data_IF_875603306391
#
_entry.id   IF_875603306391
#
_cell.length_a   1.000
_cell.length_b   1.000
_cell.length_c   1.000
_cell.angle_alpha   90.00
_cell.angle_beta   90.00
_cell.angle_gamma   90.00
#
_symmetry.space_group_name_H-M   'P 1'
#
loop_
_entity.id
_entity.type
_entity.pdbx_description
1 polymer ?
#
# COMPACT_ATOMS: atom_id res chain seq x y z
N UNK A 1 20.26 58.79 -27.56
CA UNK A 1 20.70 60.07 -27.72
C UNK A 1 20.14 60.09 -26.29
N UNK A 2 20.63 60.59 -25.12
CA UNK A 2 19.68 61.10 -24.13
C UNK A 2 18.40 60.84 -23.42
N UNK A 3 18.66 59.82 -22.05
CA UNK A 3 18.99 60.76 -20.82
C UNK A 3 18.25 60.84 -20.06
N UNK A 4 16.73 61.28 -18.91
CA UNK A 4 17.10 61.54 -18.26
C UNK A 4 15.63 60.62 -17.31
N UNK A 5 16.31 60.23 -15.93
CA UNK A 5 16.01 60.67 -14.41
C UNK A 5 14.54 60.31 -14.44
N UNK A 6 13.88 59.62 -12.87
CA UNK A 6 13.30 59.75 -12.16
C UNK A 6 13.39 58.14 -10.90
N UNK A 7 13.47 58.76 -9.77
CA UNK A 7 14.24 57.95 -8.65
C UNK A 7 13.11 57.87 -7.74
N UNK A 8 13.24 56.32 -6.77
CA UNK A 8 12.78 55.50 -6.27
C UNK A 8 11.36 55.23 -6.08
N UNK A 9 10.85 54.33 -5.32
CA UNK A 9 11.45 53.62 -4.67
C UNK A 9 11.01 51.86 -4.64
N UNK A 10 12.13 51.00 -4.07
CA UNK A 10 11.60 49.91 -3.88
C UNK A 10 11.41 49.67 -2.12
N UNK A 11 9.82 49.44 -1.75
CA UNK A 11 9.14 49.33 -0.62
C UNK A 11 8.76 47.36 -0.55
N UNK A 12 9.92 46.83 0.22
CA UNK A 12 9.92 46.00 0.53
C UNK A 12 8.65 45.24 1.64
N UNK A 13 7.93 44.51 1.87
CA UNK A 13 7.29 44.41 2.87
C UNK A 13 7.43 43.47 3.68
N UNK A 14 7.37 43.45 5.03
CA UNK A 14 7.48 43.11 6.28
C UNK A 14 7.45 41.71 6.63
N UNK A 15 8.52 40.96 6.92
CA UNK A 15 8.96 39.58 7.52
C UNK A 15 8.69 40.14 8.54
N UNK A 16 8.10 39.13 9.49
CA UNK A 16 7.61 39.06 10.83
C UNK A 16 8.90 38.53 11.45
N UNK A 17 9.66 39.13 12.39
CA UNK A 17 11.20 38.70 12.74
C UNK A 17 10.33 38.06 13.77
N UNK A 18 10.23 36.75 14.26
CA UNK A 18 10.68 36.07 15.13
C UNK A 18 12.25 36.32 15.88
N UNK A 19 12.07 36.49 16.91
CA UNK A 19 13.35 36.75 17.87
C UNK A 19 13.53 35.86 18.29
N UNK A 20 14.92 34.96 17.35
CA UNK A 20 15.47 33.89 18.15
C UNK A 20 16.87 34.72 18.90
N UNK A 21 16.36 34.46 19.80
CA UNK A 21 17.35 34.83 21.49
C UNK A 21 18.37 34.01 20.79
N UNK A 22 19.50 34.46 20.32
CA UNK A 22 21.06 33.35 19.74
C UNK A 22 21.84 34.60 21.22
N UNK A 23 21.97 33.76 22.12
CA UNK A 23 23.24 34.45 23.01
C UNK A 23 24.48 34.38 22.95
N UNK A 24 24.81 35.42 22.91
CA UNK A 24 26.39 36.12 22.35
C UNK A 24 26.63 35.75 23.13
N UNK A 25 27.70 34.54 22.67
CA UNK A 25 28.82 33.72 22.99
C UNK A 25 29.96 34.74 23.21
N UNK A 26 30.19 35.17 23.80
CA UNK A 26 30.67 35.98 24.32
C UNK A 26 32.49 35.40 24.11
N UNK A 27 33.22 35.45 22.92
CA UNK A 27 34.79 35.16 23.20
C UNK A 27 35.26 35.37 24.20
N UNK A 28 35.62 34.64 25.28
CA UNK A 28 36.66 34.69 26.27
C UNK A 28 37.12 33.33 26.10
N UNK A 29 38.60 33.53 25.65
CA UNK A 29 39.32 32.23 25.18
C UNK A 29 40.13 32.14 26.26
N UNK A 30 40.30 32.32 27.39
CA UNK A 30 41.10 31.77 28.64
C UNK A 30 40.43 30.89 29.55
N UNK A 31 39.17 30.43 29.56
CA UNK A 31 38.60 29.28 30.60
C UNK A 31 38.48 28.25 30.08
N UNK A 32 38.83 27.55 28.91
CA UNK A 32 38.23 26.05 28.34
C UNK A 32 39.42 25.40 28.69
N UNK A 33 40.07 25.63 29.73
CA UNK A 33 40.76 24.68 29.72
C UNK A 33 40.77 23.47 31.14
N UNK A 34 40.44 22.57 30.97
CA UNK A 34 40.54 21.24 31.75
C UNK A 34 39.59 21.06 32.89
N UNK A 35 38.43 20.74 31.98
CA UNK A 35 37.48 20.14 33.12
C UNK A 35 36.87 18.79 32.52
N UNK A 36 37.03 17.77 32.61
CA UNK A 36 36.60 16.45 32.23
C UNK A 36 36.83 15.89 30.82
N UNK A 37 38.52 15.87 31.00
CA UNK A 37 39.02 14.89 30.63
C UNK A 37 40.04 14.32 31.98
N UNK A 38 39.90 13.60 32.28
CA UNK A 38 40.58 12.82 33.38
C UNK A 38 42.14 12.48 32.99
N UNK A 39 43.12 12.67 33.25
CA UNK A 39 44.62 12.53 32.39
C UNK A 39 44.34 11.03 32.13
N UNK A 40 44.96 10.80 31.31
CA UNK A 40 45.04 9.21 30.57
C UNK A 40 45.49 8.19 31.60
N UNK A 41 46.38 8.50 32.81
CA UNK A 41 47.23 7.94 33.81
C UNK A 41 46.36 7.34 34.77
N UNK A 42 44.90 7.93 34.68
CA UNK A 42 43.80 6.92 35.37
C UNK A 42 43.36 5.69 34.62
N UNK A 43 43.26 5.53 33.45
CA UNK A 43 42.73 3.83 32.75
C UNK A 43 43.69 3.26 33.23
N UNK A 44 42.78 2.83 34.75
CA UNK A 44 43.68 1.18 35.03
C UNK A 44 43.43 -0.10 33.77
N UNK A 45 43.77 0.12 32.38
CA UNK A 45 43.50 -1.06 31.73
C UNK A 45 43.57 -2.48 32.83
N UNK A 46 42.71 -3.01 33.25
CA UNK A 46 42.63 -3.88 33.69
C UNK A 46 43.92 -5.12 33.10
N UNK A 47 44.69 -5.80 33.93
CA UNK A 47 46.08 -5.89 33.30
C UNK A 47 45.40 -7.20 32.45
N UNK A 48 45.93 -7.88 31.31
CA UNK A 48 45.79 -8.71 30.28
C UNK A 48 45.82 -10.45 31.31
N UNK A 49 46.28 -10.05 32.62
CA UNK A 49 46.32 -11.01 32.98
C UNK A 49 45.09 -11.60 34.08
N UNK A 50 43.90 -10.39 34.00
CA UNK A 50 42.74 -10.51 34.35
C UNK A 50 41.51 -11.21 33.57
N UNK A 51 42.00 -11.51 32.20
CA UNK A 51 41.49 -12.08 31.36
C UNK A 51 41.61 -13.22 31.68
N UNK A 52 40.81 -14.00 32.36
CA UNK A 52 41.31 -15.33 32.39
C UNK A 52 40.36 -16.45 31.18
N UNK A 53 41.08 -16.30 29.97
CA UNK A 53 40.88 -17.36 28.89
C UNK A 53 40.45 -18.79 29.52
N UNK A 54 38.93 -18.77 29.16
CA UNK A 54 38.41 -20.17 29.82
C UNK A 54 39.20 -21.70 29.28
N UNK A 55 40.16 -21.74 30.11
CA UNK A 55 41.14 -23.47 29.42
C UNK A 55 40.00 -24.12 28.34
N UNK A 56 40.72 -25.23 27.75
CA UNK A 56 39.61 -26.22 26.99
C UNK A 56 39.02 -26.81 28.04
N UNK A 57 39.36 -27.23 29.08
CA UNK A 57 39.00 -28.30 30.04
C UNK A 57 37.61 -27.63 30.82
N UNK A 58 37.66 -26.32 30.85
CA UNK A 58 36.29 -25.74 31.45
C UNK A 58 35.25 -25.53 30.48
N UNK A 59 35.60 -25.68 29.09
CA UNK A 59 33.87 -26.32 28.41
C UNK A 59 33.29 -27.97 28.83
N UNK A 60 32.35 -27.24 29.80
CA UNK A 60 31.54 -28.49 29.64
C UNK A 60 30.48 -28.97 28.47
N UNK A 61 30.49 -29.57 27.63
CA UNK A 61 29.73 -30.07 27.37
C UNK A 61 28.61 -30.47 27.42
N UNK A 62 27.48 -30.21 26.84
CA UNK A 62 26.42 -30.52 27.28
C UNK A 62 26.14 -31.94 27.27
N UNK A 63 25.45 -32.12 29.00
CA UNK A 63 24.74 -33.94 28.48
C UNK A 63 24.08 -34.17 27.68
N UNK A 64 24.20 -35.02 26.98
CA UNK A 64 23.64 -35.88 26.19
C UNK A 64 22.37 -35.90 25.97
N UNK A 65 21.57 -35.96 27.20
CA UNK A 65 20.00 -35.69 27.67
C UNK A 65 19.45 -34.24 27.66
N UNK A 66 20.44 -33.56 28.10
CA UNK A 66 20.65 -31.76 27.53
C UNK A 66 20.06 -31.54 26.06
N UNK A 67 21.05 -32.47 25.07
CA UNK A 67 20.92 -32.29 23.72
C UNK A 67 19.89 -33.03 23.44
N UNK A 68 19.02 -33.80 23.88
CA UNK A 68 17.89 -34.83 23.21
C UNK A 68 16.77 -33.74 23.38
N UNK A 69 16.73 -32.95 24.55
CA UNK A 69 15.35 -31.96 24.63
C UNK A 69 15.83 -30.90 24.40
N UNK A 70 16.84 -30.24 23.46
CA UNK A 70 16.95 -28.94 22.68
C UNK A 70 16.49 -29.33 21.57
N UNK A 71 17.12 -30.51 20.78
CA UNK A 71 16.99 -30.94 19.61
C UNK A 71 15.35 -31.24 19.66
N UNK A 72 14.75 -32.26 20.83
CA UNK A 72 13.35 -32.25 21.04
C UNK A 72 12.37 -30.72 20.48
N UNK A 73 12.56 -30.06 21.22
CA UNK A 73 11.99 -28.60 21.48
C UNK A 73 12.34 -27.56 19.94
N UNK A 74 13.46 -27.79 19.21
CA UNK A 74 14.06 -27.07 18.14
C UNK A 74 12.92 -27.88 17.23
N UNK A 75 12.77 -29.07 16.96
CA UNK A 75 12.42 -29.85 15.76
C UNK A 75 10.52 -29.54 16.26
N UNK A 76 10.21 -29.52 17.29
CA UNK A 76 8.64 -29.05 17.52
C UNK A 76 8.32 -27.94 17.14
N UNK A 77 9.68 -26.97 17.17
CA UNK A 77 8.85 -25.34 17.03
C UNK A 77 8.87 -25.44 15.63
N UNK A 78 9.76 -26.07 15.04
CA UNK A 78 10.72 -25.75 13.58
C UNK A 78 9.25 -26.21 12.63
N UNK A 79 8.62 -27.80 13.31
CA UNK A 79 7.49 -28.20 12.34
C UNK A 79 5.97 -26.99 12.23
N UNK A 80 6.22 -26.05 14.11
CA UNK A 80 4.91 -25.27 13.27
C UNK A 80 5.08 -24.00 12.46
N UNK A 81 6.28 -23.38 12.96
CA UNK A 81 6.83 -22.55 11.87
C UNK A 81 6.85 -22.69 10.72
N UNK A 82 7.14 -24.16 10.08
CA UNK A 82 7.02 -24.46 8.49
C UNK A 82 5.34 -24.43 8.26
N UNK A 83 4.91 -25.04 8.82
CA UNK A 83 3.44 -24.89 8.82
C UNK A 83 2.81 -23.50 9.47
N UNK A 84 2.75 -22.55 9.69
CA UNK A 84 2.32 -21.07 9.43
C UNK A 84 2.99 -20.92 8.12
N UNK A 85 3.79 -20.96 7.74
CA UNK A 85 4.24 -20.20 6.66
C UNK A 85 3.60 -20.74 5.65
N UNK A 86 3.22 -22.16 5.45
CA UNK A 86 2.47 -22.95 4.44
C UNK A 86 1.45 -22.32 4.49
N UNK A 87 0.61 -22.57 5.43
CA UNK A 87 -1.08 -21.94 5.65
C UNK A 87 -1.15 -20.34 5.54
N UNK A 88 -0.05 -19.35 5.87
CA UNK A 88 -0.05 -18.55 5.79
C UNK A 88 0.09 -18.03 3.78
N UNK A 89 0.84 -18.41 3.68
CA UNK A 89 1.10 -18.88 1.97
C UNK A 89 -0.26 -19.44 1.43
N UNK A 90 -0.82 -20.45 1.56
CA UNK A 90 -2.01 -20.87 0.90
C UNK A 90 -2.68 -19.60 1.51
N UNK A 91 -3.02 -18.92 2.92
CA UNK A 91 -4.05 -18.12 3.10
C UNK A 91 -3.55 -17.10 1.99
N UNK A 92 -2.83 -16.11 2.26
CA UNK A 92 -2.73 -15.15 1.05
C UNK A 92 -3.29 -15.33 -0.52
N UNK A 93 -2.24 -16.20 -0.64
CA UNK A 93 -2.36 -16.85 -2.60
C UNK A 93 -3.85 -16.99 -2.64
N UNK A 94 -4.37 -17.46 -1.92
CA UNK A 94 -6.25 -18.10 -2.19
C UNK A 94 -7.55 -17.39 -1.79
N UNK A 95 -6.96 -16.61 -0.63
CA UNK A 95 -8.28 -16.02 -0.25
C UNK A 95 -8.64 -14.86 -0.63
N UNK A 96 -7.09 -14.00 -0.63
CA UNK A 96 -7.26 -12.28 -1.24
C UNK A 96 -6.32 -12.11 -1.83
N UNK A 97 -6.61 -11.21 -3.00
CA UNK A 97 -6.12 -10.51 -4.26
C UNK A 97 -5.40 -9.49 -3.84
N UNK A 98 -4.39 -8.56 -3.47
CA UNK A 98 -4.80 -7.16 -3.91
C UNK A 98 -3.66 -6.89 -4.97
N UNK A 99 -4.43 -6.09 -5.35
CA UNK A 99 -3.38 -5.59 -7.23
C UNK A 99 -4.07 -3.99 -7.02
N UNK A 100 -3.06 -3.41 -7.87
CA UNK A 100 -3.50 -1.88 -8.81
C UNK A 100 -4.60 -2.46 -9.58
N UNK A 101 -5.31 -0.94 -9.76
CA UNK A 101 -6.29 -0.62 -10.65
C UNK A 101 -5.60 0.46 -11.44
N UNK A 102 -5.66 0.21 -13.15
CA UNK A 102 -5.09 1.20 -14.02
C UNK A 102 -6.91 1.52 -14.74
N UNK A 103 -6.94 2.65 -15.11
CA UNK A 103 -7.97 2.89 -16.43
C UNK A 103 -8.95 3.66 -15.96
N UNK A 104 -9.38 4.52 -17.06
CA UNK A 104 -10.26 5.65 -16.95
C UNK A 104 -11.79 4.85 -16.69
N UNK A 105 -12.02 3.60 -16.77
CA UNK A 105 -13.31 2.94 -17.51
C UNK A 105 -14.04 2.63 -16.17
N UNK A 106 -13.97 3.03 -14.88
CA UNK A 106 -14.24 2.54 -13.88
C UNK A 106 -14.82 4.14 -13.27
N UNK A 107 -14.56 4.73 -13.77
CA UNK A 107 -14.28 6.39 -13.15
C UNK A 107 -15.99 6.62 -12.59
N UNK A 108 -16.48 7.99 -11.54
CA UNK A 108 -15.53 8.11 -10.72
C UNK A 108 -15.16 7.30 -9.67
N UNK A 109 -15.44 6.21 -9.74
CA UNK A 109 -15.30 5.08 -8.43
C UNK A 109 -14.16 4.44 -8.24
N UNK A 110 -13.74 4.49 -9.36
CA UNK A 110 -11.67 4.16 -9.73
C UNK A 110 -11.09 5.32 -10.37
N UNK A 111 -9.96 6.01 -9.31
CA UNK A 111 -9.09 6.80 -10.34
C UNK A 111 -8.33 6.41 -11.59
N UNK A 112 -7.67 6.95 -12.67
CA UNK A 112 -7.19 6.54 -13.92
C UNK A 112 -5.65 6.00 -13.46
N UNK A 113 -5.38 6.07 -12.12
CA UNK A 113 -4.23 5.50 -11.59
C UNK A 113 -4.19 5.45 -10.12
N UNK A 114 -3.59 4.88 -9.66
CA UNK A 114 -2.67 4.58 -7.94
C UNK A 114 -3.64 4.09 -7.13
N UNK A 115 -5.10 3.69 -7.74
CA UNK A 115 -5.93 2.98 -6.75
C UNK A 115 -5.37 1.64 -6.57
N UNK A 116 -5.86 0.72 -5.20
CA UNK A 116 -5.73 -0.63 -4.86
C UNK A 116 -6.64 -1.17 -4.54
N UNK A 117 -7.20 -1.98 -5.05
CA UNK A 117 -8.08 -3.70 -4.13
C UNK A 117 -7.66 -4.14 -3.65
N UNK A 118 -8.05 -4.48 -2.73
CA UNK A 118 -8.44 -6.09 -2.22
C UNK A 118 -9.93 -6.77 -2.80
N UNK A 119 -9.35 -7.85 -3.27
CA UNK A 119 -10.48 -8.82 -3.80
C UNK A 119 -10.29 -9.68 -2.85
N UNK A 120 -11.73 -10.32 -3.04
CA UNK A 120 -11.76 -11.79 -2.24
C UNK A 120 -11.72 -12.75 -3.41
N UNK A 121 -11.06 -13.40 -3.07
CA UNK A 121 -11.24 -14.81 -4.31
C UNK A 121 -12.38 -15.56 -3.14
N UNK A 122 -13.32 -15.61 -2.63
CA UNK A 122 -14.46 -16.42 -1.95
C UNK A 122 -15.42 -16.44 -3.28
N UNK A 123 -15.49 -15.25 -3.62
CA UNK A 123 -16.77 -14.97 -4.65
C UNK A 123 -16.06 -15.60 -5.76
N UNK A 124 -15.00 -16.46 -5.83
CA UNK A 124 -14.79 -16.70 -7.42
C UNK A 124 -15.40 -18.01 -8.17
N UNK A 125 -15.29 -17.82 -9.81
CA UNK A 125 -16.59 -18.26 -9.89
C UNK A 125 -18.49 -17.64 -9.87
N UNK A 126 -18.41 -16.92 -9.08
CA UNK A 126 -19.50 -15.87 -9.30
C UNK A 126 -20.16 -16.48 -7.83
N UNK A 127 -19.53 -17.25 -7.15
CA UNK A 127 -20.50 -17.64 -5.93
C UNK A 127 -20.51 -16.10 -4.68
N UNK A 128 -22.06 -16.26 -4.65
CA UNK A 128 -22.44 -14.86 -4.08
C UNK A 128 -22.07 -13.59 -4.54
N UNK A 129 -22.09 -13.36 -5.84
CA UNK A 129 -22.19 -12.52 -6.69
C UNK A 129 -23.24 -11.65 -6.56
N UNK A 130 -23.26 -10.80 -6.62
CA UNK A 130 -24.89 -9.94 -6.36
C UNK A 130 -24.79 -8.58 -7.58
N UNK A 131 -26.30 -8.25 -7.99
CA UNK A 131 -26.32 -6.90 -8.50
C UNK A 131 -25.63 -5.57 -8.19
N UNK A 132 -24.99 -4.92 -8.38
CA UNK A 132 -24.08 -3.35 -7.58
C UNK A 132 -22.57 -3.94 -7.34
N UNK A 133 -21.95 -5.59 -7.07
CA UNK A 133 -20.80 -5.74 -6.75
C UNK A 133 -19.73 -5.47 -7.95
N UNK A 134 -18.27 -5.35 -7.34
CA UNK A 134 -17.91 -4.76 -8.34
C UNK A 134 -16.65 -6.56 -8.60
N UNK A 135 -16.19 -6.42 -9.45
CA UNK A 135 -16.17 -7.89 -9.38
C UNK A 135 -14.72 -7.70 -10.61
N UNK A 136 -13.61 -8.73 -10.30
CA UNK A 136 -12.49 -9.01 -10.82
C UNK A 136 -12.43 -9.77 -11.70
N UNK A 137 -12.34 -10.17 -13.13
CA UNK A 137 -12.86 -11.05 -13.98
C UNK A 137 -11.27 -11.24 -15.17
N UNK A 138 -11.16 -12.40 -15.74
CA UNK A 138 -10.25 -12.57 -16.81
C UNK A 138 -11.07 -12.25 -17.84
N UNK A 139 -10.41 -11.15 -18.78
CA UNK A 139 -10.99 -10.68 -20.19
C UNK A 139 -11.42 -11.71 -20.85
N UNK A 140 -12.97 -12.07 -21.72
CA UNK A 140 -13.19 -13.24 -22.71
C UNK A 140 -12.63 -13.43 -23.77
N UNK A 141 -12.08 -12.18 -24.18
CA UNK A 141 -12.17 -12.06 -25.64
C UNK A 141 -9.74 -12.06 -25.87
N UNK A 142 -9.37 -11.85 -24.32
CA UNK A 142 -7.78 -11.98 -24.05
C UNK A 142 -7.88 -12.75 -22.54
N UNK A 143 -7.17 -13.82 -22.78
CA UNK A 143 -7.10 -14.31 -21.57
C UNK A 143 -5.85 -14.02 -20.24
N UNK A 144 -5.24 -12.99 -20.81
CA UNK A 144 -4.31 -12.81 -20.37
C UNK A 144 -4.36 -11.32 -19.69
N UNK A 145 -5.18 -11.02 -19.67
CA UNK A 145 -5.68 -9.49 -19.27
C UNK A 145 -6.91 -9.87 -18.28
N UNK A 146 -6.80 -9.17 -16.85
CA UNK A 146 -7.89 -9.17 -16.04
C UNK A 146 -8.43 -7.60 -16.18
N UNK A 147 -9.78 -7.57 -15.69
CA UNK A 147 -10.59 -6.23 -15.58
C UNK A 147 -11.42 -5.96 -14.60
N UNK A 148 -11.86 -5.16 -14.08
CA UNK A 148 -12.44 -4.87 -12.64
C UNK A 148 -13.47 -3.86 -13.57
N UNK A 149 -15.02 -4.40 -13.05
CA UNK A 149 -15.99 -3.94 -13.61
C UNK A 149 -17.18 -4.22 -12.57
N UNK A 150 -18.46 -3.60 -12.67
CA UNK A 150 -19.97 -3.73 -11.84
C UNK A 150 -20.35 -4.64 -12.67
N UNK A 151 -21.15 -5.73 -11.70
CA UNK A 151 -22.13 -6.18 -12.28
C UNK A 151 -23.29 -5.71 -11.93
N UNK A 152 -24.02 -5.28 -13.42
CA UNK A 152 -25.17 -4.51 -13.51
C UNK A 152 -26.31 -5.76 -13.54
N UNK A 153 -26.80 -7.05 -13.81
CA UNK A 153 -27.52 -8.30 -14.19
C UNK A 153 -26.83 -9.51 -13.69
N UNK A 154 -27.96 -10.10 -13.19
CA UNK A 154 -27.12 -11.63 -12.84
C UNK A 154 -28.30 -12.39 -13.72
N UNK A 155 -28.17 -14.10 -13.78
CA UNK A 155 -28.63 -14.58 -14.46
C UNK A 155 -30.21 -14.84 -14.42
N UNK A 156 -30.96 -14.76 -15.42
CA UNK A 156 -32.39 -14.32 -15.64
C UNK A 156 -32.62 -12.63 -15.70
N UNK A 157 -32.11 -11.89 -14.69
CA UNK A 157 -32.24 -10.14 -14.94
C UNK A 157 -32.39 -10.33 -16.93
N UNK A 158 -33.24 -9.26 -16.39
CA UNK A 158 -33.16 -8.02 -17.89
C UNK A 158 -32.41 -6.86 -17.76
N UNK A 159 -31.22 -7.02 -19.18
CA UNK A 159 -30.45 -5.62 -18.53
C UNK A 159 -30.69 -5.07 -20.34
N UNK A 160 -30.38 -3.62 -20.36
CA UNK A 160 -30.35 -3.09 -21.29
C UNK A 160 -28.94 -3.36 -22.28
N UNK A 161 -28.80 -3.45 -23.48
CA UNK A 161 -27.78 -4.01 -24.28
C UNK A 161 -26.61 -2.61 -24.34
N UNK A 162 -27.68 -1.50 -24.70
CA UNK A 162 -27.00 -0.29 -25.13
C UNK A 162 -26.69 0.35 -24.32
N UNK A 163 -25.72 1.53 -24.31
CA UNK A 163 -25.76 2.86 -23.41
C UNK A 163 -27.04 3.62 -23.34
N UNK A 164 -27.80 4.14 -21.90
CA UNK A 164 -28.41 4.74 -21.43
C UNK A 164 -29.12 5.77 -21.95
N UNK A 165 -30.26 5.50 -22.29
CA UNK A 165 -30.63 7.04 -23.53
C UNK A 165 -30.55 6.75 -25.05
N UNK A 166 -30.18 5.62 -24.94
CA UNK A 166 -30.36 5.05 -26.83
C UNK A 166 -31.42 3.94 -26.72
N UNK A 167 -32.40 3.96 -27.66
CA UNK A 167 -33.46 2.84 -28.24
C UNK A 167 -32.68 1.45 -28.01
N UNK A 168 -32.07 1.24 -26.85
CA UNK A 168 -31.20 -0.09 -26.70
C UNK A 168 -32.48 -1.47 -26.53
N UNK A 169 -32.10 -2.58 -27.04
CA UNK A 169 -33.04 -3.77 -26.81
C UNK A 169 -32.77 -4.19 -25.61
N UNK A 170 -33.78 -4.50 -24.83
CA UNK A 170 -33.32 -5.75 -23.26
C UNK A 170 -32.88 -6.86 -23.82
N UNK A 171 -32.11 -7.20 -22.89
CA UNK A 171 -31.16 -8.62 -23.17
C UNK A 171 -31.60 -9.36 -21.95
N UNK A 172 -31.86 -10.83 -21.76
CA UNK A 172 -32.26 -11.14 -20.76
C UNK A 172 -30.49 -11.55 -20.59
N UNK A 173 -30.15 -11.78 -19.60
CA UNK A 173 -29.05 -12.45 -19.19
C UNK A 173 -29.17 -13.88 -18.74
N UNK A 174 -28.15 -15.05 -19.78
CA UNK A 174 -28.18 -16.47 -19.93
C UNK A 174 -27.89 -16.91 -18.41
N UNK A 175 -27.98 -18.17 -18.55
CA UNK A 175 -27.98 -19.04 -17.25
C UNK A 175 -26.54 -18.90 -17.31
N UNK A 176 -25.62 -19.10 -16.08
CA UNK A 176 -23.99 -19.25 -15.95
C UNK A 176 -23.32 -17.77 -15.94
N UNK A 177 -24.25 -16.92 -17.07
CA UNK A 177 -23.50 -15.25 -17.25
C UNK A 177 -23.80 -14.45 -16.14
N UNK A 178 -23.36 -13.12 -16.19
CA UNK A 178 -23.72 -12.02 -15.78
C UNK A 178 -23.27 -10.82 -16.75
N UNK A 179 -24.28 -10.15 -16.47
CA UNK A 179 -23.88 -8.94 -17.26
C UNK A 179 -22.85 -7.67 -16.40
N UNK A 180 -22.22 -7.57 -16.93
CA UNK A 180 -20.83 -6.06 -16.30
C UNK A 180 -20.59 -5.08 -16.88
N UNK A 181 -20.68 -3.60 -16.98
CA UNK A 181 -20.35 -2.64 -17.03
C UNK A 181 -19.28 -1.88 -15.59
N UNK A 182 -18.81 -0.67 -16.84
CA UNK A 182 -17.76 0.21 -16.50
C UNK A 182 -18.72 1.21 -15.75
N UNK A 183 -18.17 1.98 -14.49
CA UNK A 183 -19.21 3.39 -14.28
C UNK A 183 -19.20 4.30 -15.37
N UNK A 184 -17.91 4.31 -16.15
CA UNK A 184 -17.55 5.30 -16.96
C UNK A 184 -17.86 4.75 -18.31
N UNK A 185 -19.21 4.94 -18.77
CA UNK A 185 -19.77 4.09 -19.58
C UNK A 185 -19.25 4.40 -21.23
N UNK A 186 -18.51 5.87 -21.53
CA UNK A 186 -18.18 6.11 -22.58
C UNK A 186 -16.87 5.06 -22.96
N UNK A 187 -16.50 5.29 -21.85
CA UNK A 187 -14.79 4.63 -22.08
C UNK A 187 -14.74 3.25 -21.29
N UNK A 188 -15.59 2.55 -21.07
CA UNK A 188 -15.80 1.31 -20.86
C UNK A 188 -15.91 0.10 -21.59
N UNK A 189 -15.08 -0.50 -21.69
CA UNK A 189 -14.87 -2.11 -22.47
C UNK A 189 -15.49 -2.98 -21.75
N UNK A 190 -16.58 -3.31 -22.27
CA UNK A 190 -17.74 -3.84 -20.97
C UNK A 190 -18.64 -4.81 -21.63
N UNK A 191 -19.56 -5.28 -21.10
CA UNK A 191 -20.62 -6.35 -21.70
C UNK A 191 -21.46 -6.07 -22.90
N UNK A 192 -21.61 -4.79 -23.09
CA UNK A 192 -22.40 -3.89 -24.56
C UNK A 192 -21.23 -4.36 -25.40
N UNK A 193 -20.21 -4.40 -25.17
CA UNK A 193 -19.08 -4.69 -26.54
C UNK A 193 -19.03 -6.45 -26.87
N UNK A 194 -18.22 -7.10 -25.80
CA UNK A 194 -17.83 -8.48 -25.41
C UNK A 194 -19.37 -9.23 -25.39
N UNK A 195 -20.28 -9.13 -24.95
CA UNK A 195 -22.21 -10.02 -24.43
C UNK A 195 -21.59 -10.45 -22.78
N UNK A 196 -22.93 -10.91 -22.66
CA UNK A 196 -22.55 -11.63 -21.22
C UNK A 196 -21.56 -12.13 -20.56
N UNK A 197 -20.57 -12.03 -19.24
CA UNK A 197 -19.93 -12.74 -18.62
C UNK A 197 -19.66 -13.97 -18.29
N UNK A 198 -19.33 -14.92 -18.63
CA UNK A 198 -19.64 -16.10 -17.67
C UNK A 198 -18.84 -16.51 -16.37
N UNK A 199 -19.73 -16.23 -15.49
CA UNK A 199 -19.47 -16.35 -14.10
C UNK A 199 -18.16 -16.83 -13.36
N UNK A 200 -17.66 -18.46 -14.47
CA UNK A 200 -16.20 -19.05 -14.25
C UNK A 200 -15.21 -18.13 -14.57
N UNK A 201 -15.55 -17.02 -15.37
CA UNK A 201 -13.83 -15.92 -15.71
C UNK A 201 -14.13 -15.02 -13.94
N UNK A 202 -14.92 -14.98 -13.65
CA UNK A 202 -15.16 -14.03 -12.47
C UNK A 202 -13.72 -14.76 -11.39
N UNK A 203 -12.80 -14.19 -10.80
CA UNK A 203 -11.58 -14.28 -10.18
C UNK A 203 -11.89 -13.66 -8.36
N UNK A 204 -12.95 -12.91 -8.50
CA UNK A 204 -13.25 -12.53 -6.78
C UNK A 204 -14.12 -11.47 -6.80
N UNK A 205 -14.58 -10.92 -5.79
CA UNK A 205 -15.32 -9.95 -5.36
C UNK A 205 -14.27 -8.73 -5.02
N UNK A 206 -14.26 -7.46 -5.06
CA UNK A 206 -13.45 -5.97 -4.37
C UNK A 206 -14.20 -6.36 -3.23
N UNK A 207 -13.42 -6.15 -1.92
CA UNK A 207 -14.02 -6.05 -0.59
C UNK A 207 -13.51 -4.50 -0.14
N UNK A 208 -12.39 -4.17 -0.82
CA UNK A 208 -12.09 -2.82 -0.18
C UNK A 208 -10.95 -2.48 -1.33
N UNK A 209 -11.36 -1.22 -1.12
CA UNK A 209 -10.56 -0.27 -1.72
C UNK A 209 -9.69 0.71 -1.41
N UNK A 210 -7.83 1.06 -1.49
CA UNK A 210 -7.39 1.98 -0.62
C UNK A 210 -6.91 2.88 -1.66
N UNK A 211 -7.25 4.36 -2.02
CA UNK A 211 -6.52 5.25 -2.99
C UNK A 211 -5.05 5.58 -2.91
N UNK A 212 -4.20 5.49 -3.46
CA UNK A 212 -2.75 5.81 -2.92
C UNK A 212 -2.94 6.85 -2.54
N UNK A 213 -3.52 7.87 -3.22
CA UNK A 213 -3.14 9.19 -3.13
C UNK A 213 -3.37 9.49 -1.77
N UNK A 214 -4.76 9.33 -0.87
CA UNK A 214 -5.26 9.83 0.16
C UNK A 214 -4.26 9.64 1.56
N UNK A 215 -3.40 8.73 1.53
CA UNK A 215 -2.60 8.47 2.97
C UNK A 215 -1.38 9.24 2.74
N UNK A 216 -0.57 9.21 0.90
CA UNK A 216 0.44 10.03 1.08
C UNK A 216 -0.23 11.61 1.40
N UNK A 217 -1.17 12.00 0.46
CA UNK A 217 -1.12 13.63 1.09
C UNK A 217 -1.77 13.99 2.35
N UNK A 218 -2.27 13.50 3.08
CA UNK A 218 -2.67 13.29 4.67
C UNK A 218 -1.45 12.62 5.55
N UNK A 219 -0.60 12.55 4.90
CA UNK A 219 0.80 12.33 5.24
C UNK A 219 1.78 13.08 5.31
N UNK A 220 2.01 13.85 3.95
CA UNK A 220 2.42 15.05 3.84
C UNK A 220 1.96 16.50 4.14
N UNK A 221 0.74 16.30 4.14
CA UNK A 221 -0.47 17.78 4.97
C UNK A 221 -0.14 18.59 4.34
N UNK A 222 -0.74 19.16 2.70
CA UNK A 222 -1.04 19.68 2.09
C UNK A 222 -2.17 20.99 2.22
N UNK A 223 -1.87 22.18 2.74
CA UNK A 223 -2.41 23.14 2.71
C UNK A 223 -3.50 23.87 2.02
N UNK A 224 -3.45 23.64 0.64
CA UNK A 224 -3.79 23.76 -0.46
C UNK A 224 -5.11 23.68 -0.85
N UNK A 225 -5.97 22.64 0.12
CA UNK A 225 -7.41 22.30 -0.29
C UNK A 225 -8.42 23.16 0.35
N UNK A 226 -8.26 24.14 0.60
CA UNK A 226 -8.78 25.82 0.83
C UNK A 226 -8.73 26.88 -0.11
N UNK A 227 -8.40 26.63 -1.49
CA UNK A 227 -8.04 27.59 -1.97
C UNK A 227 -9.33 27.68 -3.48
N UNK A 228 -9.76 26.14 -3.33
CA UNK A 228 -10.92 26.33 -4.21
C UNK A 228 -12.24 26.41 -4.27
N UNK A 229 -12.60 27.01 -3.00
CA UNK A 229 -13.63 27.87 -2.45
C UNK A 229 -13.45 29.08 -2.30
N UNK A 230 -13.16 29.91 -3.01
CA UNK A 230 -14.08 31.77 -3.25
C UNK A 230 -13.83 31.81 -4.74
#
# INVERSE_FOLDING_TARGET
MLARLFHRPHTRLPIPRRSLYLPQLRRDASTWRTRFIPPIKTLRIPSLKAIRIPSIRDLRMPTTQQLQGTAYWTARISRYVILFFIGYHIFITHFFVYGPVYGISMLPTFNDEGDWVLTSSHYRRGRDVQVGDLITFTHPIKADTQSLKRVLGMPGDFVLRDTPGTSGAMQQVPEGHCWVAGDNQEWSRDSRMFGPLPLGLVKGKVVARKAAGEWLLRAIGEPWAELEVN
#
